data_IF_430418765903
#
_entry.id   IF_430418765903
#
_cell.length_a   1.000
_cell.length_b   1.000
_cell.length_c   1.000
_cell.angle_alpha   90.00
_cell.angle_beta   90.00
_cell.angle_gamma   90.00
#
_symmetry.space_group_name_H-M   'P 1'
#
loop_
_entity.id
_entity.type
_entity.pdbx_description
1 polymer ?
#
# COMPACT_ATOMS: atom_id res chain seq x y z
N UNK A 1 -26.67 -0.28 6.43
CA UNK A 1 -26.66 0.69 6.33
C UNK A 1 -25.58 0.71 5.14
N UNK A 2 -25.50 1.90 4.32
CA UNK A 2 -24.63 2.44 3.18
C UNK A 2 -23.61 2.58 3.67
N UNK A 3 -22.19 1.85 3.01
CA UNK A 3 -20.71 2.28 3.60
C UNK A 3 -20.53 3.53 2.72
N UNK A 4 -19.55 4.42 3.81
CA UNK A 4 -19.55 6.13 3.23
C UNK A 4 -18.11 5.78 2.11
N UNK A 5 -18.23 6.46 0.97
CA UNK A 5 -17.32 6.55 -0.01
C UNK A 5 -15.91 7.21 0.78
N UNK A 6 -14.72 6.84 1.15
CA UNK A 6 -13.89 8.08 1.79
C UNK A 6 -12.48 6.57 1.96
N UNK A 7 -12.05 6.41 0.80
CA UNK A 7 -10.57 5.97 -0.06
C UNK A 7 -9.73 6.09 1.07
N UNK A 8 -9.10 5.31 1.58
CA UNK A 8 -7.86 5.88 2.64
C UNK A 8 -6.45 4.58 1.98
N UNK A 9 -6.73 3.88 1.45
CA UNK A 9 -5.52 2.90 0.93
C UNK A 9 -5.20 1.36 1.81
N UNK A 10 -4.68 0.91 1.63
CA UNK A 10 -4.30 -0.18 2.42
C UNK A 10 -3.74 0.25 4.01
N UNK A 11 -4.36 0.09 5.10
CA UNK A 11 -4.17 0.01 6.25
C UNK A 11 -3.84 -1.20 6.95
N UNK A 12 -2.51 -1.18 7.19
CA UNK A 12 -1.71 -2.21 7.53
C UNK A 12 -2.57 -2.81 9.42
N UNK A 13 -3.27 -4.24 9.50
CA UNK A 13 -3.95 -4.36 10.82
C UNK A 13 -3.43 -5.13 11.95
N UNK A 14 -2.75 -6.27 11.17
CA UNK A 14 -2.17 -7.86 11.80
C UNK A 14 -1.10 -8.08 11.07
N UNK A 15 -0.17 -8.61 11.84
CA UNK A 15 0.96 -9.57 10.72
C UNK A 15 0.96 -10.83 11.53
N UNK A 16 0.27 -12.05 10.66
CA UNK A 16 -0.05 -13.57 10.73
C UNK A 16 1.63 -14.18 11.31
N UNK A 17 1.65 -14.72 12.25
CA UNK A 17 0.93 -14.78 13.45
C UNK A 17 0.73 -13.72 14.82
N UNK A 18 1.45 -13.15 14.46
CA UNK A 18 1.62 -11.99 15.56
C UNK A 18 1.13 -10.68 15.39
N UNK A 19 1.26 -9.58 16.46
CA UNK A 19 0.05 -8.34 16.30
C UNK A 19 0.97 -7.29 15.95
N UNK A 20 2.47 -7.25 16.08
CA UNK A 20 3.29 -6.59 15.71
C UNK A 20 2.93 -5.79 14.04
N UNK A 21 3.32 -5.23 13.91
CA UNK A 21 3.62 -4.63 12.13
C UNK A 21 4.96 -4.36 12.29
N UNK A 22 6.01 -5.19 11.33
CA UNK A 22 6.67 -4.54 11.10
C UNK A 22 7.16 -3.39 10.16
N UNK A 23 7.97 -2.87 10.37
CA UNK A 23 8.51 -1.56 9.81
C UNK A 23 9.58 -1.29 9.42
N UNK A 24 10.05 -1.17 8.15
CA UNK A 24 11.51 -1.09 7.66
C UNK A 24 11.23 -0.17 6.61
N UNK A 25 12.49 0.74 6.72
CA UNK A 25 12.69 2.01 6.10
C UNK A 25 13.48 1.68 4.60
N UNK A 26 12.45 2.66 4.09
CA UNK A 26 13.06 3.02 2.42
C UNK A 26 13.14 4.34 1.63
N UNK A 27 14.12 4.61 0.71
CA UNK A 27 14.43 5.51 0.37
C UNK A 27 13.32 6.09 -1.00
N UNK A 28 12.85 7.24 -0.99
CA UNK A 28 12.32 8.19 -2.03
C UNK A 28 13.41 9.15 -2.72
N UNK A 29 13.81 8.93 -3.43
CA UNK A 29 14.64 9.64 -4.63
C UNK A 29 14.12 11.13 -4.63
N UNK A 30 14.48 11.97 -4.70
CA UNK A 30 13.74 13.62 -5.11
C UNK A 30 13.81 13.43 -6.93
N UNK A 31 14.56 12.31 -7.33
CA UNK A 31 13.94 12.54 -8.81
C UNK A 31 12.60 11.44 -9.22
N UNK A 32 12.11 11.19 -8.35
CA UNK A 32 11.23 10.10 -8.20
C UNK A 32 9.74 11.12 -8.45
N UNK A 33 9.36 11.36 -9.43
CA UNK A 33 7.91 12.42 -10.22
C UNK A 33 6.25 12.47 -9.70
N UNK A 34 6.49 11.62 -8.89
CA UNK A 34 5.08 10.84 -8.75
C UNK A 34 4.96 11.07 -7.05
N UNK A 35 3.38 11.49 -6.32
CA UNK A 35 3.47 12.04 -5.22
C UNK A 35 3.27 10.58 -4.58
N UNK A 36 3.54 10.27 -3.47
CA UNK A 36 3.76 9.48 -2.37
C UNK A 36 2.55 9.56 -1.03
N UNK A 37 1.98 8.98 -0.77
CA UNK A 37 0.62 8.77 0.21
C UNK A 37 0.96 7.78 0.74
N UNK A 38 0.16 8.03 2.43
CA UNK A 38 0.16 6.63 3.68
C UNK A 38 -0.96 5.96 2.58
N UNK A 39 -0.97 4.54 2.62
CA UNK A 39 -1.42 3.48 2.14
C UNK A 39 -1.13 2.99 0.78
N UNK A 40 -0.32 3.55 0.22
CA UNK A 40 0.15 3.55 -1.20
C UNK A 40 1.01 2.17 -1.29
N UNK A 41 0.66 1.52 -2.27
CA UNK A 41 1.52 0.20 -2.25
C UNK A 41 2.62 0.58 -3.06
N UNK A 42 3.77 0.05 -2.74
CA UNK A 42 5.02 0.35 -3.44
C UNK A 42 5.57 -0.99 -3.87
N UNK A 43 6.45 -0.72 -4.61
CA UNK A 43 7.55 -1.62 -5.10
C UNK A 43 8.92 -1.66 -4.85
N UNK A 44 9.80 -2.18 -4.78
CA UNK A 44 11.06 -1.95 -5.00
C UNK A 44 11.75 -1.89 -5.98
N UNK A 45 13.09 -1.19 -6.58
CA UNK A 45 13.51 -0.95 -7.71
C UNK A 45 14.40 -1.56 -8.39
N UNK A 46 15.36 -2.10 -7.35
CA UNK A 46 16.81 -3.05 -7.09
C UNK A 46 18.07 -2.36 -7.05
N UNK A 47 17.40 -0.94 -6.48
CA UNK A 47 18.61 0.43 -6.29
C UNK A 47 18.49 0.48 -4.99
N UNK A 48 18.87 1.67 -4.38
CA UNK A 48 19.42 2.30 -3.04
C UNK A 48 19.61 3.41 -2.96
N UNK A 49 19.59 4.30 -1.98
CA UNK A 49 19.79 5.49 -1.86
C UNK A 49 21.85 5.59 -2.14
N UNK A 50 21.86 6.37 -2.95
CA UNK A 50 23.44 6.50 -3.69
C UNK A 50 24.37 7.29 -2.58
N UNK A 51 23.96 8.19 -1.60
CA UNK A 51 24.34 9.08 -0.59
C UNK A 51 23.62 8.75 0.70
N UNK A 52 24.20 9.46 1.55
CA UNK A 52 23.99 9.93 2.95
C UNK A 52 22.91 10.32 3.12
N UNK A 53 21.49 9.87 3.64
CA UNK A 53 20.66 10.62 3.88
C UNK A 53 19.90 10.18 5.94
N UNK A 54 20.02 11.66 5.99
CA UNK A 54 19.60 12.40 7.28
C UNK A 54 18.30 12.56 7.07
N UNK A 55 17.50 11.83 8.10
CA UNK A 55 15.84 12.35 8.23
C UNK A 55 15.53 12.22 9.53
N UNK A 56 14.98 12.67 10.50
CA UNK A 56 14.52 12.91 11.76
C UNK A 56 15.97 12.83 12.90
N UNK A 57 16.63 13.24 12.66
CA UNK A 57 17.90 13.01 13.21
C UNK A 57 18.77 12.11 13.56
N UNK A 58 18.05 10.88 12.27
CA UNK A 58 19.12 9.60 12.23
C UNK A 58 19.69 9.59 10.68
N UNK A 59 20.79 9.10 10.83
CA UNK A 59 21.51 9.04 9.31
C UNK A 59 21.50 7.42 8.82
N UNK A 60 21.41 7.49 7.61
CA UNK A 60 21.33 6.78 7.00
C UNK A 60 22.87 6.51 5.76
N UNK A 61 23.63 5.41 5.80
CA UNK A 61 24.61 5.21 4.92
C UNK A 61 24.02 5.12 4.13
N UNK A 62 24.54 5.42 2.63
CA UNK A 62 24.94 5.04 1.58
C UNK A 62 24.66 3.46 1.43
N UNK A 63 23.48 2.86 0.58
CA UNK A 63 23.31 1.62 0.25
C UNK A 63 22.00 1.22 1.17
N UNK A 64 22.07 1.74 2.17
CA UNK A 64 21.58 1.00 3.62
C UNK A 64 19.94 1.14 3.80
N UNK A 65 18.98 2.07 2.29
CA UNK A 65 17.87 1.98 2.64
C UNK A 65 17.10 1.67 0.56
N UNK A 66 16.67 0.55 0.84
CA UNK A 66 16.71 0.10 -0.75
C UNK A 66 15.26 1.13 -1.22
N UNK A 67 15.25 1.60 -2.91
CA UNK A 67 14.39 2.66 -3.34
C UNK A 67 13.48 2.25 -3.35
N UNK A 68 12.18 2.87 -3.54
CA UNK A 68 10.45 2.48 -3.75
C UNK A 68 10.15 3.23 -4.55
N UNK A 69 9.19 3.03 -5.57
CA UNK A 69 8.48 3.71 -6.48
C UNK A 69 7.11 2.84 -5.96
N UNK A 70 6.01 3.61 -6.56
CA UNK A 70 4.52 3.58 -6.27
C UNK A 70 3.90 1.97 -7.27
N UNK A 71 3.74 1.29 -6.66
CA UNK A 71 3.30 0.14 -6.85
C UNK A 71 1.92 0.22 -8.33
N UNK A 72 2.52 0.00 -10.04
CA UNK A 72 1.42 -0.13 -10.77
C UNK A 72 0.41 -0.97 -10.39
N UNK A 73 -0.60 -0.62 -10.58
CA UNK A 73 -2.04 -1.05 -10.42
C UNK A 73 -2.43 -2.35 -11.37
N UNK A 74 -3.44 -3.43 -11.02
CA UNK A 74 -3.26 -4.45 -12.23
C UNK A 74 -2.31 -5.74 -12.14
N UNK A 75 -3.08 -6.32 -12.81
CA UNK A 75 -1.86 -7.99 -13.05
C UNK A 75 -0.54 -7.76 -13.25
N UNK A 76 -0.32 -8.92 -13.05
CA UNK A 76 1.39 -9.03 -12.78
C UNK A 76 2.36 -8.06 -12.28
N UNK A 77 1.45 -6.90 -11.71
CA UNK A 77 2.53 -5.60 -10.96
C UNK A 77 2.81 -6.47 -9.62
N UNK A 78 3.63 -6.78 -8.88
CA UNK A 78 4.03 -7.03 -7.71
C UNK A 78 4.01 -6.03 -7.12
N UNK A 79 3.88 -6.10 -6.00
CA UNK A 79 4.48 -5.22 -4.55
C UNK A 79 5.25 -5.84 -3.76
N UNK A 80 5.67 -4.92 -2.77
CA UNK A 80 6.64 -5.18 -2.23
C UNK A 80 6.18 -4.79 -0.30
N UNK A 81 5.56 -3.87 -0.08
CA UNK A 81 4.76 -3.39 0.92
C UNK A 81 4.10 -2.34 0.65
N UNK A 82 3.33 -1.50 1.83
CA UNK A 82 2.82 -0.37 2.08
C UNK A 82 3.45 0.50 2.87
N UNK A 83 3.02 1.76 2.16
CA UNK A 83 3.73 2.94 3.10
C UNK A 83 2.64 3.21 4.11
N UNK A 84 2.87 3.52 5.28
CA UNK A 84 2.81 3.36 6.64
C UNK A 84 2.85 4.87 7.53
N UNK A 85 3.64 5.40 6.83
CA UNK A 85 4.16 6.59 7.43
C UNK A 85 5.55 7.14 6.68
N UNK A 86 5.93 8.66 7.06
CA UNK A 86 7.04 8.95 6.66
C UNK A 86 7.50 9.58 7.86
N UNK A 87 8.97 9.45 7.67
CA UNK A 87 10.22 10.07 8.67
C UNK A 87 9.75 12.02 8.74
N UNK A 88 9.86 12.47 9.22
CA UNK A 88 10.03 13.88 9.40
C UNK A 88 10.93 14.73 8.63
N UNK A 89 10.35 15.77 7.60
CA UNK A 89 11.26 16.09 6.53
C UNK A 89 11.29 17.70 7.46
N UNK A 90 12.27 17.87 7.46
CA UNK A 90 12.62 19.10 8.25
C UNK A 90 12.65 20.51 7.62
N UNK A 91 12.23 20.83 6.00
CA UNK A 91 11.95 21.88 5.27
C UNK A 91 10.25 22.01 5.36
N UNK A 92 9.54 20.86 5.79
CA UNK A 92 8.14 21.18 6.19
C UNK A 92 7.80 19.95 6.88
N UNK A 93 7.55 20.61 8.35
CA UNK A 93 7.49 19.38 9.07
C UNK A 93 6.00 18.95 9.06
N UNK A 94 4.50 19.92 8.59
CA UNK A 94 3.60 19.77 8.22
C UNK A 94 3.03 18.80 7.18
N UNK A 95 4.39 18.29 6.27
CA UNK A 95 3.65 17.42 4.92
C UNK A 95 2.98 15.87 5.42
N UNK A 96 2.33 16.08 5.52
CA UNK A 96 1.05 14.79 5.81
C UNK A 96 1.18 13.49 4.26
N UNK A 97 1.70 13.69 3.46
CA UNK A 97 2.35 12.77 2.32
C UNK A 97 3.99 13.12 1.81
N UNK A 98 4.12 12.74 0.89
CA UNK A 98 5.68 12.78 0.30
C UNK A 98 5.28 13.47 -1.20
N UNK A 99 5.46 14.75 -1.58
CA UNK A 99 4.88 15.64 -2.75
C UNK A 99 5.45 14.39 -3.60
N UNK A 100 6.03 15.02 -5.48
CA UNK A 100 6.60 14.44 -6.18
C UNK A 100 7.61 15.18 -6.29
N UNK A 101 8.76 14.70 -6.83
CA UNK A 101 10.08 15.23 -6.83
C UNK A 101 10.86 15.41 -5.36
N UNK A 102 10.39 14.69 -4.58
CA UNK A 102 10.93 15.01 -3.07
C UNK A 102 11.72 13.87 -2.63
N UNK A 103 13.04 14.06 -1.94
CA UNK A 103 14.06 13.05 -1.24
C UNK A 103 13.02 12.67 -0.01
N UNK A 104 12.44 11.69 0.47
CA UNK A 104 12.22 11.32 1.51
C UNK A 104 12.30 9.83 2.01
N UNK A 105 12.50 9.95 3.50
CA UNK A 105 12.87 8.37 3.75
C UNK A 105 10.70 7.69 3.90
N UNK A 106 10.52 6.81 3.24
CA UNK A 106 9.11 6.10 3.76
C UNK A 106 9.86 4.88 4.92
N UNK A 107 8.32 4.73 5.61
CA UNK A 107 7.74 3.77 6.59
C UNK A 107 6.69 2.75 6.17
N UNK A 108 7.84 1.54 5.59
CA UNK A 108 6.79 0.43 5.04
C UNK A 108 6.54 -0.72 5.54
N UNK A 109 5.12 -1.23 5.64
CA UNK A 109 5.13 -2.52 6.35
C UNK A 109 5.35 -3.41 5.35
N UNK A 110 6.15 -4.41 4.69
CA UNK A 110 6.70 -5.20 3.62
C UNK A 110 6.47 -6.77 3.90
N UNK A 111 5.65 -7.04 4.95
CA UNK A 111 6.04 -8.37 5.62
C UNK A 111 4.96 -8.88 4.36
N UNK A 112 5.05 -10.39 3.68
CA UNK A 112 4.55 -11.35 3.08
C UNK A 112 3.45 -11.49 3.79
N UNK A 113 3.46 -11.77 5.20
CA UNK A 113 2.16 -12.31 6.17
C UNK A 113 1.19 -10.98 6.38
N UNK A 114 1.52 -9.44 6.09
CA UNK A 114 0.53 -8.56 6.39
C UNK A 114 -0.48 -8.30 5.75
N UNK A 115 -1.83 -8.91 7.01
CA UNK A 115 -2.98 -8.23 6.53
C UNK A 115 -3.38 -6.97 6.30
N UNK A 116 -3.99 -6.27 5.36
CA UNK A 116 -4.77 -4.84 4.93
C UNK A 116 -6.03 -5.13 4.85
N UNK A 117 -6.45 -3.49 5.64
CA UNK A 117 -7.74 -3.39 4.76
C UNK A 117 -7.68 -2.03 3.93
N UNK A 118 -8.59 -2.30 3.36
CA UNK A 118 -8.84 -1.72 1.98
C UNK A 118 -10.42 -1.58 1.69
N UNK A 119 -11.02 -0.17 1.67
CA UNK A 119 -12.35 -0.25 0.70
C UNK A 119 -11.96 -0.38 -0.58
N UNK A 120 -13.32 -1.06 -1.07
CA UNK A 120 -13.49 -1.35 -2.38
C UNK A 120 -14.27 0.03 -3.17
N UNK A 121 -13.80 0.03 -4.56
CA UNK A 121 -14.09 0.78 -5.55
C UNK A 121 -15.74 0.74 -5.92
N UNK A 122 -15.77 1.80 -7.41
CA UNK A 122 -17.53 1.60 -7.40
C UNK A 122 -17.58 1.67 -9.31
N UNK A 123 -16.71 0.91 -10.00
CA UNK A 123 -16.63 0.97 -10.94
C UNK A 123 -17.57 -0.18 -11.61
N UNK A 124 -17.82 -1.39 -10.66
CA UNK A 124 -18.01 -2.44 -11.19
C UNK A 124 -19.40 -3.25 -10.08
N UNK A 125 -19.97 -4.59 -10.19
CA UNK A 125 -20.54 -4.77 -9.07
C UNK A 125 -19.55 -5.05 -7.90
N UNK A 126 -20.68 -4.45 -6.48
CA UNK A 126 -20.12 -4.56 -5.56
C UNK A 126 -19.71 -6.31 -4.46
N UNK A 127 -18.81 -6.31 -4.09
CA UNK A 127 -17.92 -7.51 -3.60
C UNK A 127 -19.13 -8.70 -2.97
N UNK A 128 -19.00 -9.42 -3.24
CA UNK A 128 -20.21 -10.40 -2.44
C UNK A 128 -19.58 -10.92 -1.39
N UNK A 129 -20.28 -12.02 -0.91
CA UNK A 129 -19.66 -12.93 0.38
C UNK A 129 -18.93 -14.28 -0.08
N UNK A 130 -19.54 -14.43 -1.87
CA UNK A 130 -18.74 -15.35 -2.62
C UNK A 130 -17.15 -14.91 -2.86
N UNK A 131 -16.63 -13.69 -2.87
CA UNK A 131 -15.43 -13.15 -3.30
C UNK A 131 -14.74 -13.76 -2.29
N UNK A 132 -15.10 -13.97 -1.71
CA UNK A 132 -13.70 -14.01 0.13
C UNK A 132 -13.41 -15.54 -0.64
N UNK A 133 -11.70 -15.58 -0.32
CA UNK A 133 -11.61 -16.63 -1.20
C UNK A 133 -10.25 -16.56 -2.16
N UNK A 134 -11.07 -15.35 -3.48
CA UNK A 134 -10.28 -15.12 -4.53
C UNK A 134 -9.60 -13.83 -4.03
N UNK A 135 -8.82 -13.43 -5.21
CA UNK A 135 -7.68 -12.53 -5.79
C UNK A 135 -8.70 -11.58 -6.22
N UNK A 136 -8.03 -10.16 -6.39
CA UNK A 136 -8.15 -9.19 -7.07
C UNK A 136 -7.23 -8.23 -7.16
N UNK A 137 -6.98 -7.33 -7.86
CA UNK A 137 -6.57 -6.17 -7.93
C UNK A 137 -6.51 -4.87 -7.28
N UNK A 138 -5.49 -4.07 -7.19
CA UNK A 138 -5.76 -2.94 -7.10
C UNK A 138 -6.27 -1.88 -8.04
N UNK A 139 -6.79 -0.60 -7.70
CA UNK A 139 -6.93 0.22 -8.62
C UNK A 139 -6.45 1.61 -8.18
N UNK A 140 -6.40 2.77 -8.76
CA UNK A 140 -6.23 3.80 -8.54
C UNK A 140 -7.46 4.54 -8.73
N UNK A 141 -8.51 4.35 -8.67
CA UNK A 141 -9.93 4.77 -9.02
C UNK A 141 -9.76 6.58 -8.63
N UNK A 142 -9.23 6.76 -7.60
CA UNK A 142 -9.20 8.07 -6.74
C UNK A 142 -7.89 8.59 -6.64
N UNK A 143 -7.97 9.64 -6.33
CA UNK A 143 -6.26 10.39 -6.31
C UNK A 143 -6.41 10.39 -4.73
N UNK A 144 -4.70 10.45 -4.46
CA UNK A 144 -3.92 10.51 -3.15
C UNK A 144 -4.68 11.87 -2.55
N UNK A 145 -5.01 12.51 -1.00
CA UNK A 145 -5.21 13.71 -0.80
C UNK A 145 -4.29 14.13 -0.17
N UNK A 146 -3.95 15.04 -0.42
CA UNK A 146 -3.04 16.05 0.00
C UNK A 146 -4.06 16.50 1.11
N UNK A 147 -4.74 16.72 1.84
CA UNK A 147 -5.04 17.09 2.87
C UNK A 147 -4.98 16.56 3.79
N UNK A 148 -5.46 14.91 3.75
CA UNK A 148 -4.94 13.97 5.11
C UNK A 148 -4.07 13.23 4.63
N UNK A 149 -3.23 13.23 3.44
CA UNK A 149 -2.31 12.35 3.02
C UNK A 149 -2.60 10.92 2.57
N UNK A 150 -3.73 10.36 3.03
CA UNK A 150 -4.04 9.47 2.37
C UNK A 150 -3.93 8.91 1.07
N UNK A 151 -3.89 7.70 1.01
CA UNK A 151 -3.74 7.34 -0.88
C UNK A 151 -5.41 6.72 -1.22
N UNK A 152 -5.56 7.39 -2.75
CA UNK A 152 -6.57 7.03 -3.10
C UNK A 152 -6.73 5.82 -3.60
N UNK A 153 -5.82 4.76 -3.42
CA UNK A 153 -6.12 3.04 -4.16
C UNK A 153 -7.29 2.26 -3.22
N UNK A 154 -8.06 1.40 -3.57
CA UNK A 154 -8.94 0.86 -3.83
C UNK A 154 -8.92 -0.45 -4.17
N UNK A 155 -9.84 -1.23 -3.90
CA UNK A 155 -9.81 -2.90 -4.19
C UNK A 155 -10.76 -2.62 -5.33
N UNK A 156 -10.23 -3.25 -6.73
CA UNK A 156 -11.15 -3.64 -8.02
C UNK A 156 -11.92 -4.19 -7.88
N UNK A 157 -13.47 -3.88 -8.32
CA UNK A 157 -14.85 -4.68 -7.64
C UNK A 157 -14.50 -5.47 -8.93
N UNK A 158 -14.10 -5.00 -10.31
CA UNK A 158 -14.22 -5.59 -11.89
C UNK A 158 -13.44 -7.23 -12.01
N UNK A 159 -12.35 -7.31 -10.84
CA UNK A 159 -11.12 -8.33 -11.01
C UNK A 159 -11.45 -9.57 -9.91
N UNK A 160 -12.71 -9.84 -9.48
CA UNK A 160 -12.28 -10.93 -8.57
C UNK A 160 -12.17 -12.28 -9.64
N UNK A 161 -11.40 -12.79 -9.22
CA UNK A 161 -11.23 -14.14 -9.74
C UNK A 161 -10.21 -14.80 -9.14
N UNK A 162 -10.14 -16.36 -9.42
CA UNK A 162 -8.77 -17.69 -9.07
C UNK A 162 -7.10 -16.93 -9.79
N UNK A 163 -7.43 -15.72 -10.21
CA UNK A 163 -6.27 -15.52 -10.97
C UNK A 163 -5.04 -15.87 -9.85
N UNK A 164 -3.67 -15.92 -10.39
CA UNK A 164 -2.36 -16.32 -8.93
C UNK A 164 -1.98 -15.14 -8.98
N UNK A 165 -1.91 -14.44 -10.68
CA UNK A 165 -0.87 -13.12 -10.37
C UNK A 165 -1.88 -12.02 -9.79
N UNK A 166 -2.89 -11.94 -9.40
CA UNK A 166 -3.36 -10.90 -8.85
C UNK A 166 -3.22 -10.19 -7.81
N UNK A 167 -3.02 -9.05 -7.34
CA UNK A 167 -1.99 -8.42 -6.38
C UNK A 167 -2.44 -8.37 -4.69
N UNK A 168 -4.10 -8.37 -5.00
CA UNK A 168 -4.55 -8.82 -3.24
C UNK A 168 -5.51 -10.04 -3.76
N UNK A 169 -5.62 -10.78 -2.33
CA UNK A 169 -6.30 -12.04 -1.56
C UNK A 169 -7.12 -11.81 -0.58
N UNK A 170 -8.34 -11.43 -0.55
CA UNK A 170 -9.68 -11.14 -0.23
C UNK A 170 -9.45 -12.19 0.62
N UNK A 171 -9.64 -12.14 1.53
CA UNK A 171 -9.78 -12.96 3.50
C UNK A 171 -11.14 -12.58 4.00
N UNK A 172 -11.36 -11.77 4.06
CA UNK A 172 -12.98 -11.28 5.16
C UNK A 172 -13.44 -10.26 4.62
N UNK A 173 -14.69 -9.78 4.66
CA UNK A 173 -15.21 -8.29 5.40
C UNK A 173 -14.33 -8.21 6.40
N UNK A 174 -14.58 -6.43 6.50
CA UNK A 174 -14.31 -6.07 8.19
C UNK A 174 -15.36 -5.94 8.98
N UNK A 175 -15.81 -6.95 9.94
CA UNK A 175 -16.33 -6.64 10.91
C UNK A 175 -16.73 -5.47 11.41
N UNK A 176 -16.55 -4.45 11.64
CA UNK A 176 -17.34 -3.15 11.97
C UNK A 176 -19.23 -2.78 11.81
N UNK A 177 -19.18 -2.19 12.80
CA UNK A 177 -20.88 -1.86 12.96
C UNK A 177 -21.13 -0.78 11.67
N UNK A 178 -20.58 -0.27 10.83
CA UNK A 178 -20.72 0.96 10.07
C UNK A 178 -20.24 -0.31 8.95
N UNK A 179 -19.45 -1.05 8.45
CA UNK A 179 -19.28 -1.70 7.42
C UNK A 179 -20.74 -3.41 6.80
N UNK A 180 -20.92 -2.85 5.82
CA UNK A 180 -21.72 -4.53 5.49
C UNK A 180 -21.57 -4.70 4.00
N UNK A 181 -21.52 -5.81 3.52
CA UNK A 181 -21.57 -6.01 1.99
C UNK A 181 -22.55 -5.26 1.57
N UNK A 182 -21.99 -4.61 0.06
CA UNK A 182 -22.44 -3.58 -0.92
C UNK A 182 -21.26 -2.34 -0.97
N UNK A 183 -21.23 -1.41 -1.92
CA UNK A 183 -20.31 -0.79 -2.33
C UNK A 183 -19.80 -0.08 -1.38
N UNK A 184 -18.10 0.68 -1.63
CA UNK A 184 -17.94 0.59 -0.71
C UNK A 184 -17.64 0.10 1.19
N UNK A 185 -17.76 -1.11 0.66
CA UNK A 185 -17.48 -2.08 1.69
C UNK A 185 -15.68 -2.26 2.01
N UNK A 186 -15.28 -2.52 3.14
CA UNK A 186 -14.17 -2.13 3.82
C UNK A 186 -13.75 -4.04 3.74
N UNK A 187 -13.26 -4.43 3.11
CA UNK A 187 -12.38 -5.76 3.32
C UNK A 187 -10.84 -5.91 3.74
N UNK A 188 -10.40 -7.34 4.13
CA UNK A 188 -9.18 -7.74 4.65
C UNK A 188 -8.62 -8.68 3.62
N UNK A 189 -7.43 -7.74 3.35
CA UNK A 189 -6.79 -8.61 2.33
C UNK A 189 -5.21 -8.67 2.74
N UNK A 190 -4.67 -9.89 2.27
CA UNK A 190 -3.68 -9.63 2.13
C UNK A 190 -2.76 -9.50 0.75
N UNK A 191 -1.49 -9.13 0.70
CA UNK A 191 -1.01 -8.85 -1.00
C UNK A 191 -0.26 -10.61 -1.17
N UNK A 192 -1.03 -10.74 -2.63
CA UNK A 192 -0.77 -12.04 -3.41
C UNK A 192 0.20 -12.41 -3.87
N UNK A 193 0.90 -11.02 -4.52
CA UNK A 193 1.83 -11.05 -5.78
C UNK A 193 2.63 -9.79 -4.80
N UNK A 194 3.20 -10.95 -4.05
CA UNK A 194 4.17 -10.22 -3.10
C UNK A 194 5.45 -10.54 -3.71
N UNK A 195 6.79 -9.70 -3.78
CA UNK A 195 7.68 -9.41 -4.48
C UNK A 195 8.57 -10.42 -3.27
N UNK A 196 8.88 -10.62 -1.90
CA UNK A 196 9.58 -11.19 -1.23
C UNK A 196 9.20 -12.74 -0.89
N UNK A 197 7.83 -12.82 -1.18
CA UNK A 197 7.37 -14.64 -0.73
C UNK A 197 6.92 -15.15 -2.14
N UNK A 198 7.39 -15.64 -2.95
CA UNK A 198 7.08 -16.19 -4.42
C UNK A 198 8.77 -16.48 -4.42
N UNK A 199 8.80 -17.23 -5.25
CA UNK A 199 10.10 -17.08 -5.93
C UNK A 199 10.06 -16.45 -7.18
N UNK A 200 10.71 -15.16 -7.08
CA UNK A 200 10.44 -14.15 -7.55
C UNK A 200 12.15 -13.86 -8.22
N UNK A 201 12.61 -13.64 -9.80
CA UNK A 201 13.33 -12.95 -9.92
C UNK A 201 14.26 -12.09 -9.10
N UNK A 202 15.98 -12.37 -9.03
CA UNK A 202 16.25 -11.00 -8.12
C UNK A 202 15.48 -9.81 -9.03
N UNK A 203 14.96 -8.77 -8.24
CA UNK A 203 14.75 -7.21 -7.61
C UNK A 203 16.03 -6.41 -7.74
#
# INVERSE_FOLDING_TARGET
MTNLNTPYGLVPVKNSPFVEIPKNYYYIPSSYATALFIGDPVVKTGTSNTVNVTSAGRSFNAGSLPEINKATAGDNNAITGVIIGFLANPTNLNAAYNPASTERVAIVADNPLQEFEIQEETAGTALAATSVGLNANLVYAESGSTITGLSGAELDTSTPATTSTFQLKILRLVDAPDNAIGQHAKWRVKINNHTEANATAGI
#
